data_IF_772832749871
#
_entry.id   IF_772832749871
#
_cell.length_a   1.000
_cell.length_b   1.000
_cell.length_c   1.000
_cell.angle_alpha   90.00
_cell.angle_beta   90.00
_cell.angle_gamma   90.00
#
_symmetry.space_group_name_H-M   'P 1'
#
loop_
_entity.id
_entity.type
_entity.pdbx_description
1 polymer ?
#
# COMPACT_ATOMS: atom_id res chain seq x y z
N UNK A 1 -20.75 -27.51 -2.09
CA UNK A 1 -20.98 -25.88 -2.31
C UNK A 1 -21.30 -25.04 -3.10
N UNK A 2 -22.13 -24.34 -2.98
CA UNK A 2 -22.18 -22.85 -4.06
C UNK A 2 -21.03 -22.23 -4.12
N UNK A 3 -20.91 -22.02 -5.61
CA UNK A 3 -19.71 -21.22 -5.58
C UNK A 3 -19.70 -19.73 -4.89
N UNK A 4 -20.93 -18.92 -4.52
CA UNK A 4 -21.00 -17.71 -3.96
C UNK A 4 -20.91 -18.09 -2.07
N UNK A 5 -20.86 -19.86 -1.64
CA UNK A 5 -20.88 -19.63 -0.64
C UNK A 5 -19.47 -20.13 0.00
N UNK A 6 -18.90 -20.70 -1.48
CA UNK A 6 -17.20 -20.67 -1.09
C UNK A 6 -16.44 -18.65 -1.81
N UNK A 7 -16.81 -18.48 -2.20
CA UNK A 7 -16.37 -16.99 -1.88
C UNK A 7 -16.36 -16.26 -1.02
N UNK A 8 -17.62 -16.37 -0.16
CA UNK A 8 -17.82 -15.70 0.98
C UNK A 8 -17.32 -16.43 1.84
N UNK A 9 -17.05 -17.51 2.40
CA UNK A 9 -16.16 -18.32 3.12
C UNK A 9 -14.84 -17.62 3.05
N UNK A 10 -14.27 -17.64 1.96
CA UNK A 10 -12.47 -17.05 1.30
C UNK A 10 -12.58 -15.78 1.97
N UNK A 11 -13.43 -14.99 1.43
CA UNK A 11 -13.46 -13.56 1.98
C UNK A 11 -13.66 -13.33 3.56
N UNK A 12 -14.69 -13.97 4.03
CA UNK A 12 -14.29 -14.20 5.79
C UNK A 12 -12.68 -14.54 6.03
N UNK A 13 -12.47 -15.65 5.91
CA UNK A 13 -11.04 -16.18 6.01
C UNK A 13 -10.15 -15.08 5.28
N UNK A 14 -9.95 -14.05 4.63
CA UNK A 14 -9.02 -13.08 4.44
C UNK A 14 -9.23 -11.88 5.08
N UNK A 15 -10.40 -11.67 5.69
CA UNK A 15 -11.03 -10.85 6.67
C UNK A 15 -9.92 -10.74 8.32
N UNK A 16 -10.88 -11.97 8.67
CA UNK A 16 -9.47 -13.09 10.21
C UNK A 16 -8.60 -13.30 9.77
N UNK A 17 -7.59 -13.10 8.68
CA UNK A 17 -6.40 -13.27 8.99
C UNK A 17 -5.61 -11.87 8.53
N UNK A 18 -6.54 -10.84 8.19
CA UNK A 18 -5.89 -9.80 7.95
C UNK A 18 -6.28 -9.17 9.51
N UNK A 19 -7.19 -9.46 10.60
CA UNK A 19 -6.85 -9.30 12.05
C UNK A 19 -6.10 -10.24 12.68
N UNK A 20 -5.04 -10.88 12.30
CA UNK A 20 -4.65 -11.84 13.23
C UNK A 20 -5.03 -12.69 13.77
N UNK A 21 -6.23 -13.40 12.97
CA UNK A 21 -7.53 -14.09 13.50
C UNK A 21 -6.83 -15.80 13.18
N UNK A 22 -7.14 -16.63 13.84
CA UNK A 22 -6.17 -18.05 13.72
C UNK A 22 -6.93 -18.71 12.76
N UNK A 23 -8.57 -19.03 12.93
CA UNK A 23 -9.38 -19.29 12.05
C UNK A 23 -9.44 -18.88 10.65
N UNK A 24 -9.01 -17.76 10.51
CA UNK A 24 -8.66 -17.36 9.17
C UNK A 24 -8.13 -17.84 7.76
N UNK A 25 -7.20 -18.48 8.39
CA UNK A 25 -6.14 -19.33 7.29
C UNK A 25 -6.94 -20.60 7.60
N UNK A 26 -7.33 -21.11 8.22
CA UNK A 26 -8.18 -22.34 8.50
C UNK A 26 -9.14 -22.82 7.51
N UNK A 27 -10.31 -21.60 6.89
CA UNK A 27 -10.71 -21.41 6.20
C UNK A 27 -10.42 -21.53 4.79
N UNK A 28 -8.95 -21.81 3.88
CA UNK A 28 -8.54 -21.98 3.11
C UNK A 28 -8.07 -23.36 2.71
N UNK A 29 -7.71 -23.92 1.72
CA UNK A 29 -7.48 -25.33 1.16
C UNK A 29 -6.22 -24.57 0.50
N UNK A 30 -4.72 -25.09 0.57
CA UNK A 30 -3.85 -25.33 0.16
C UNK A 30 -3.18 -26.43 -0.86
N UNK A 31 -4.57 -26.51 -1.73
CA UNK A 31 -3.83 -26.88 -2.96
C UNK A 31 -3.81 -26.06 -4.26
N UNK A 32 -2.66 -26.73 -5.25
CA UNK A 32 -2.11 -25.94 -6.41
C UNK A 32 -3.18 -25.49 -7.07
N UNK A 33 -4.23 -26.21 -7.79
CA UNK A 33 -5.27 -25.69 -8.11
C UNK A 33 -5.87 -24.30 -8.17
N UNK A 34 -6.20 -24.52 -6.32
CA UNK A 34 -6.61 -23.49 -5.81
C UNK A 34 -6.13 -22.44 -5.96
N UNK A 35 -4.78 -22.25 -5.73
CA UNK A 35 -3.88 -21.26 -5.84
C UNK A 35 -3.81 -20.48 -6.94
N UNK A 36 -3.60 -21.40 -7.93
CA UNK A 36 -3.98 -20.98 -10.01
C UNK A 36 -5.14 -20.08 -9.66
N UNK A 37 -6.16 -20.55 -9.27
CA UNK A 37 -7.56 -19.83 -9.37
C UNK A 37 -7.26 -18.69 -8.29
N UNK A 38 -6.09 -18.47 -7.51
CA UNK A 38 -6.35 -16.94 -6.27
C UNK A 38 -5.56 -16.33 -7.20
N UNK A 39 -4.99 -16.47 -8.59
CA UNK A 39 -4.22 -15.62 -9.20
C UNK A 39 -5.23 -14.81 -10.02
N UNK A 40 -6.00 -15.19 -10.02
CA UNK A 40 -7.00 -14.25 -11.14
C UNK A 40 -7.62 -13.20 -9.88
N UNK A 41 -7.67 -12.74 -8.87
CA UNK A 41 -7.74 -12.05 -7.47
C UNK A 41 -6.37 -11.09 -8.04
N UNK A 42 -5.49 -11.62 -8.11
CA UNK A 42 -4.17 -10.14 -8.59
C UNK A 42 -4.04 -9.77 -9.80
N UNK A 43 -4.89 -10.42 -10.64
CA UNK A 43 -5.14 -9.72 -12.01
C UNK A 43 -6.40 -8.30 -12.01
N UNK A 44 -7.16 -9.03 -11.36
CA UNK A 44 -8.57 -7.68 -11.31
C UNK A 44 -7.19 -6.17 -10.31
N UNK A 45 -6.35 -6.55 -9.86
CA UNK A 45 -5.78 -5.69 -8.91
C UNK A 45 -4.47 -4.93 -10.33
N UNK A 46 -4.60 -5.30 -11.76
CA UNK A 46 -3.87 -4.61 -12.52
C UNK A 46 -4.38 -3.31 -13.19
N UNK A 47 -5.58 -3.32 -13.80
CA UNK A 47 -6.12 -2.51 -14.33
C UNK A 47 -6.03 -1.07 -13.07
N UNK A 48 -6.66 -1.48 -12.01
CA UNK A 48 -6.31 -0.72 -10.55
C UNK A 48 -4.82 -0.07 -10.41
N UNK A 49 -4.20 -0.53 -10.87
CA UNK A 49 -2.58 -0.57 -10.48
C UNK A 49 -2.05 0.41 -11.37
N UNK A 50 -2.88 0.34 -12.72
CA UNK A 50 -2.43 0.95 -13.75
C UNK A 50 -3.49 2.91 -13.96
N UNK A 51 -4.42 2.52 -13.54
CA UNK A 51 -5.23 4.14 -12.73
C UNK A 51 -4.24 4.67 -11.83
N UNK A 52 -4.03 3.44 -10.75
CA UNK A 52 -3.24 4.19 -9.44
C UNK A 52 -1.84 5.15 -10.09
N UNK A 53 -1.25 4.53 -11.06
CA UNK A 53 -0.14 5.12 -11.61
C UNK A 53 -0.11 6.26 -12.45
N UNK A 54 -1.64 6.76 -13.34
CA UNK A 54 -2.32 7.65 -13.92
C UNK A 54 -2.88 8.93 -12.85
N UNK A 55 -3.30 8.73 -12.06
CA UNK A 55 -3.59 9.48 -10.67
C UNK A 55 -2.77 10.10 -9.99
N UNK A 56 -1.36 8.72 -9.59
CA UNK A 56 -1.14 9.93 -8.76
C UNK A 56 0.59 8.69 -9.12
N UNK A 57 1.45 9.34 -10.00
CA UNK A 57 3.10 8.70 -10.65
C UNK A 57 3.68 8.77 -9.43
N UNK A 58 5.00 7.89 -9.52
CA UNK A 58 5.71 7.56 -8.42
C UNK A 58 6.48 9.25 -8.39
N UNK A 59 6.58 9.49 -6.90
CA UNK A 59 7.47 10.73 -7.21
C UNK A 59 9.09 10.47 -8.07
N UNK A 60 9.10 11.48 -8.93
CA UNK A 60 10.33 11.61 -9.77
C UNK A 60 9.87 11.27 -11.36
N UNK A 61 8.70 10.64 -11.20
CA UNK A 61 8.26 9.79 -13.03
C UNK A 61 7.80 10.89 -13.48
N UNK A 62 7.14 11.75 -13.25
CA UNK A 62 6.03 12.66 -13.89
C UNK A 62 6.39 13.03 -15.49
N UNK A 63 7.51 13.61 -15.63
CA UNK A 63 8.32 13.57 -17.14
C UNK A 63 8.28 12.40 -17.84
N UNK A 64 7.69 11.33 -17.32
CA UNK A 64 7.67 9.80 -17.97
C UNK A 64 6.29 9.69 -18.43
N UNK A 65 5.85 8.66 -19.42
CA UNK A 65 4.77 8.58 -20.08
C UNK A 65 4.32 7.33 -18.61
N UNK A 66 2.75 7.59 -18.31
CA UNK A 66 2.28 6.35 -17.20
C UNK A 66 2.48 5.04 -17.99
N UNK A 67 2.39 4.99 -19.20
CA UNK A 67 2.47 3.59 -19.13
C UNK A 67 3.70 3.09 -19.63
N UNK A 68 5.19 3.72 -19.38
CA UNK A 68 6.05 3.45 -19.32
C UNK A 68 6.57 2.87 -17.73
N UNK A 69 5.86 3.93 -17.09
CA UNK A 69 5.97 4.17 -15.33
C UNK A 69 5.74 2.73 -15.44
N UNK A 70 4.26 2.46 -15.33
CA UNK A 70 3.64 1.12 -15.05
C UNK A 70 4.19 -0.02 -15.76
N UNK A 71 5.00 -0.22 -17.05
CA UNK A 71 5.91 -0.90 -17.16
C UNK A 71 6.45 -1.56 -16.58
N UNK A 72 7.48 -0.75 -15.95
CA UNK A 72 8.55 -1.02 -15.08
C UNK A 72 7.79 -1.37 -13.77
N UNK A 73 6.93 -1.02 -13.18
CA UNK A 73 6.39 -1.06 -11.98
C UNK A 73 6.10 -2.71 -12.09
N UNK A 74 5.22 -3.14 -13.24
CA UNK A 74 4.18 -4.63 -13.44
C UNK A 74 5.62 -5.39 -13.25
N UNK A 75 6.95 -5.19 -14.19
CA UNK A 75 8.38 -6.02 -14.24
C UNK A 75 9.18 -6.06 -13.22
N UNK A 76 9.18 -5.55 -12.35
CA UNK A 76 9.46 -5.00 -10.80
C UNK A 76 8.78 -5.74 -9.61
N UNK A 77 6.98 -5.34 -10.09
CA UNK A 77 6.27 -6.70 -9.00
C UNK A 77 6.44 -8.03 -9.35
N UNK A 78 6.61 -7.86 -11.22
CA UNK A 78 6.79 -9.71 -10.78
C UNK A 78 8.33 -10.19 -10.60
N UNK A 79 9.55 -9.31 -10.93
CA UNK A 79 10.55 -9.93 -10.11
C UNK A 79 10.38 -10.04 -8.93
N UNK A 80 9.75 -9.08 -7.65
CA UNK A 80 9.90 -9.39 -6.74
C UNK A 80 8.93 -10.33 -6.10
N UNK A 81 8.14 -10.32 -6.48
CA UNK A 81 6.88 -12.03 -6.54
C UNK A 81 7.90 -13.03 -6.83
N UNK A 82 8.39 -13.12 -8.11
CA UNK A 82 9.40 -14.04 -7.88
C UNK A 82 10.14 -14.73 -7.35
N UNK A 83 11.04 -13.54 -6.72
CA UNK A 83 12.01 -13.61 -5.42
C UNK A 83 11.70 -13.92 -4.29
N UNK A 84 10.73 -12.81 -4.34
CA UNK A 84 9.46 -13.49 -2.54
C UNK A 84 9.28 -15.14 -2.43
N UNK A 85 8.72 -15.67 -3.64
CA UNK A 85 7.86 -16.99 -4.08
C UNK A 85 9.75 -17.98 -4.15
N UNK A 86 11.32 -17.73 -4.44
CA UNK A 86 12.26 -18.78 -4.06
C UNK A 86 12.48 -18.62 -2.60
N UNK A 87 12.33 -17.26 -1.91
CA UNK A 87 12.71 -17.24 -0.83
C UNK A 87 12.08 -17.95 0.24
N UNK A 88 10.70 -17.53 0.00
CA UNK A 88 9.62 -19.01 0.91
C UNK A 88 9.56 -19.97 0.41
N UNK A 89 9.95 -20.73 -0.71
CA UNK A 89 10.34 -21.83 -1.27
C UNK A 89 11.58 -22.52 -0.77
N UNK A 90 12.63 -21.64 -0.97
CA UNK A 90 13.61 -21.71 0.19
C UNK A 90 13.49 -22.08 1.56
N UNK A 91 12.49 -21.03 2.24
CA UNK A 91 12.61 -21.17 3.62
C UNK A 91 11.64 -22.68 3.90
N UNK A 92 10.63 -22.48 3.43
CA UNK A 92 9.46 -24.01 3.52
C UNK A 92 10.60 -25.19 3.39
N UNK A 93 11.43 -25.09 2.05
CA UNK A 93 12.34 -26.41 1.86
C UNK A 93 13.59 -27.00 3.00
N UNK A 94 14.06 -25.80 3.47
CA UNK A 94 15.82 -25.66 4.69
C UNK A 94 15.02 -25.70 6.04
N UNK A 95 14.07 -24.97 6.35
CA UNK A 95 14.02 -24.46 7.44
C UNK A 95 12.77 -25.42 8.12
N UNK A 96 11.52 -25.89 7.43
CA UNK A 96 10.27 -26.50 7.79
C UNK A 96 10.43 -27.90 7.85
N UNK A 97 11.52 -28.29 7.38
CA UNK A 97 12.02 -29.97 7.07
C UNK A 97 11.36 -30.17 6.13
N UNK A 98 11.22 -29.21 5.03
CA UNK A 98 10.63 -29.66 3.74
C UNK A 98 9.10 -30.01 3.13
N UNK A 99 8.71 -28.92 4.51
CA UNK A 99 6.70 -28.83 3.65
C UNK A 99 6.66 -27.79 2.92
N UNK A 100 6.95 -28.44 1.70
CA UNK A 100 6.28 -27.60 0.76
C UNK A 100 5.08 -27.26 0.39
N UNK A 101 4.50 -28.30 0.42
CA UNK A 101 3.04 -28.37 0.01
C UNK A 101 2.09 -27.17 0.59
N UNK A 102 2.73 -26.54 2.00
CA UNK A 102 2.28 -25.43 2.80
C UNK A 102 2.26 -23.92 1.69
N UNK A 103 3.15 -24.30 1.01
CA UNK A 103 3.24 -22.72 -0.03
C UNK A 103 2.11 -22.37 -0.91
N UNK A 104 1.53 -23.63 -0.87
CA UNK A 104 0.18 -23.39 -2.07
C UNK A 104 -0.86 -22.88 -1.01
N UNK A 105 -1.15 -22.97 0.04
CA UNK A 105 -1.70 -22.58 1.09
C UNK A 105 -1.70 -20.94 1.45
N UNK A 106 -0.28 -20.66 1.90
CA UNK A 106 0.62 -19.47 2.16
C UNK A 106 0.25 -18.22 0.34
N UNK A 107 0.43 -19.20 -1.31
CA UNK A 107 0.03 -18.08 -1.93
C UNK A 107 -1.63 -17.92 -2.19
N UNK A 108 -2.69 -19.00 -1.51
CA UNK A 108 -3.55 -18.73 -1.73
C UNK A 108 -3.95 -17.74 -0.75
N UNK A 109 -3.72 -17.71 0.23
CA UNK A 109 -4.58 -17.11 1.66
C UNK A 109 -3.84 -15.28 1.03
N UNK A 110 -2.69 -15.19 0.76
CA UNK A 110 -1.78 -14.02 -0.05
C UNK A 110 -2.64 -13.09 -0.74
N UNK A 111 -2.98 -14.11 -2.25
CA UNK A 111 -4.04 -13.35 -3.19
C UNK A 111 -5.00 -13.26 -2.44
N UNK A 112 -5.87 -14.00 -1.38
CA UNK A 112 -7.44 -13.49 -1.29
C UNK A 112 -7.25 -12.03 -0.59
N UNK A 113 -6.39 -12.23 0.47
CA UNK A 113 -6.04 -11.09 1.23
C UNK A 113 -5.80 -9.63 0.29
N UNK A 114 -5.64 -9.69 -0.49
CA UNK A 114 -5.13 -8.87 -1.51
C UNK A 114 -6.52 -8.43 -1.82
N UNK A 115 -7.86 -8.43 -1.76
CA UNK A 115 -9.55 -8.28 -2.18
C UNK A 115 -9.24 -7.14 -0.96
N UNK A 116 -8.80 -7.42 0.06
CA UNK A 116 -9.54 -6.36 1.57
C UNK A 116 -8.48 -4.83 0.98
N UNK A 117 -6.91 -5.34 0.63
CA UNK A 117 -6.47 -3.99 0.51
C UNK A 117 -6.49 -3.08 -1.08
N UNK A 118 -7.53 -3.98 -1.96
CA UNK A 118 -7.72 -3.15 -3.29
C UNK A 118 -8.81 -2.29 -2.72
N UNK A 119 -10.05 -2.11 -2.24
CA UNK A 119 -11.25 -1.33 -1.66
C UNK A 119 -10.53 -0.08 -1.01
N UNK A 120 -9.41 -0.72 0.11
CA UNK A 120 -9.04 0.51 0.87
C UNK A 120 -8.13 1.69 -0.07
N UNK A 121 -7.26 0.54 -0.69
CA UNK A 121 -6.35 1.68 -1.61
C UNK A 121 -7.22 2.53 -2.78
N UNK A 122 -8.25 1.51 -2.80
CA UNK A 122 -9.19 2.76 -3.96
C UNK A 122 -10.25 4.11 -3.06
N UNK A 123 -10.04 3.81 -2.15
CA UNK A 123 -10.77 4.87 -1.25
C UNK A 123 -9.89 5.76 -0.76
N UNK A 124 -8.46 5.52 -0.42
CA UNK A 124 -7.63 6.60 -0.34
C UNK A 124 -7.10 7.65 -1.52
N UNK A 125 -7.23 6.74 -2.68
CA UNK A 125 -7.37 7.30 -4.26
C UNK A 125 -8.04 8.13 -4.61
N UNK A 126 -9.27 7.50 -4.09
CA UNK A 126 -10.71 8.57 -3.91
C UNK A 126 -10.52 9.92 -3.34
N UNK A 127 -10.42 9.37 -2.11
CA UNK A 127 -10.33 10.71 -1.22
C UNK A 127 -9.24 11.92 -1.26
N UNK A 128 -8.02 11.10 -2.35
CA UNK A 128 -7.26 11.87 -2.97
C UNK A 128 -7.37 13.05 -4.39
N UNK A 129 -8.03 12.33 -4.94
CA UNK A 129 -8.77 12.95 -5.91
C UNK A 129 -9.90 13.95 -5.69
N UNK A 130 -10.28 13.63 -4.61
CA UNK A 130 -11.52 15.07 -3.79
C UNK A 130 -10.66 16.05 -3.11
N UNK A 131 -9.45 16.05 -2.91
CA UNK A 131 -8.33 17.05 -2.42
C UNK A 131 -8.91 17.22 -1.29
N UNK A 132 -9.21 15.70 -0.34
CA UNK A 132 -9.22 15.51 1.29
C UNK A 132 -7.82 15.45 1.72
N UNK A 133 -6.70 14.62 0.64
CA UNK A 133 -5.58 14.62 1.63
C UNK A 133 -4.28 14.97 0.94
N UNK A 134 -3.60 15.55 1.04
CA UNK A 134 -2.16 15.82 0.38
C UNK A 134 -1.24 14.99 0.04
N UNK A 135 -0.89 15.22 -1.17
CA UNK A 135 -0.04 14.17 -1.31
C UNK A 135 0.79 13.42 -0.95
N UNK A 136 1.80 13.77 0.37
CA UNK A 136 2.43 13.50 1.64
C UNK A 136 1.62 12.87 2.56
N UNK A 137 0.74 13.35 2.41
CA UNK A 137 -0.52 12.12 3.59
C UNK A 137 -0.76 11.35 2.81
N UNK A 138 -0.66 11.23 1.96
CA UNK A 138 -1.56 9.19 1.16
C UNK A 138 -0.04 8.76 1.26
N UNK A 139 1.00 9.42 0.49
CA UNK A 139 1.94 8.53 0.94
C UNK A 139 2.37 7.69 2.24
N UNK A 140 1.98 8.74 3.34
CA UNK A 140 2.54 7.89 4.53
C UNK A 140 1.23 7.22 5.50
N UNK A 141 -0.28 7.35 4.78
CA UNK A 141 -1.20 6.16 4.96
C UNK A 141 -0.48 5.19 4.22
N UNK A 142 -0.59 4.93 3.11
CA UNK A 142 0.01 4.09 2.48
C UNK A 142 1.04 3.10 2.79
N UNK A 143 2.46 3.76 3.27
CA UNK A 143 3.59 3.29 3.67
C UNK A 143 2.89 2.52 5.13
N UNK A 144 1.85 2.82 5.92
CA UNK A 144 1.35 2.43 7.14
C UNK A 144 0.74 1.28 6.70
N UNK A 145 -0.36 1.15 5.71
CA UNK A 145 -0.76 0.08 5.10
C UNK A 145 -0.21 -0.83 4.28
N UNK A 146 0.93 -0.38 3.79
CA UNK A 146 2.45 -1.57 2.97
C UNK A 146 2.58 -2.34 4.46
N UNK A 147 3.45 -1.16 5.78
CA UNK A 147 4.14 -2.18 7.20
C UNK A 147 3.21 -3.27 7.26
N UNK A 148 1.97 -2.62 7.46
CA UNK A 148 0.59 -3.50 8.28
C UNK A 148 0.39 -4.56 7.37
N UNK A 149 0.65 -5.04 5.54
CA UNK A 149 0.22 -5.77 4.89
C UNK A 149 1.70 -6.80 5.34
N UNK A 150 2.95 -6.40 5.48
CA UNK A 150 4.14 -7.30 5.81
C UNK A 150 3.91 -7.94 7.10
N UNK A 151 3.10 -7.06 8.35
CA UNK A 151 2.97 -8.11 9.66
C UNK A 151 1.98 -8.96 9.71
N UNK A 152 0.78 -8.69 8.64
CA UNK A 152 0.26 -10.00 7.97
C UNK A 152 1.15 -11.08 7.36
N UNK A 153 2.28 -10.75 6.39
CA UNK A 153 3.02 -11.79 5.81
C UNK A 153 3.42 -12.77 6.69
N UNK A 154 4.33 -11.97 8.12
CA UNK A 154 4.66 -12.38 8.93
C UNK A 154 3.87 -13.77 9.69
N UNK A 155 2.60 -12.85 10.13
CA UNK A 155 1.66 -13.89 10.78
C UNK A 155 1.36 -15.20 9.93
N UNK A 156 0.88 -15.01 9.19
CA UNK A 156 1.24 -16.09 7.58
C UNK A 156 2.20 -17.36 8.01
N UNK A 157 3.70 -16.70 7.59
CA UNK A 157 4.62 -17.42 7.68
C UNK A 157 4.45 -18.46 8.84
N UNK A 158 4.24 -17.40 10.19
CA UNK A 158 4.27 -18.08 11.49
C UNK A 158 3.34 -19.14 11.47
N UNK A 159 1.99 -18.75 11.10
CA UNK A 159 0.65 -20.04 11.15
C UNK A 159 0.93 -21.00 10.59
N UNK A 160 1.20 -20.60 9.26
CA UNK A 160 1.05 -21.54 8.25
C UNK A 160 2.70 -22.53 8.25
N UNK A 161 3.59 -22.27 8.49
CA UNK A 161 5.37 -22.74 8.44
C UNK A 161 5.49 -23.23 9.72
N UNK A 162 4.76 -22.29 11.18
CA UNK A 162 5.19 -22.68 12.60
C UNK A 162 6.45 -22.77 12.77
N UNK A 163 7.56 -21.85 12.26
CA UNK A 163 8.89 -21.34 12.48
C UNK A 163 9.04 -20.63 13.99
N UNK A 164 10.32 -20.53 14.53
CA UNK A 164 9.76 -19.04 15.52
C UNK A 164 9.55 -18.14 14.94
N UNK A 165 8.79 -17.45 15.94
CA UNK A 165 8.36 -15.90 15.89
C UNK A 165 8.91 -14.83 15.01
N UNK A 166 9.95 -14.85 15.64
CA UNK A 166 11.74 -14.25 15.46
C UNK A 166 12.14 -14.52 14.00
N UNK A 167 11.93 -15.74 13.44
CA UNK A 167 12.68 -16.16 11.69
C UNK A 167 11.19 -15.54 10.75
N UNK A 168 10.10 -16.29 11.41
CA UNK A 168 8.27 -15.11 10.61
C UNK A 168 9.24 -14.22 10.43
N UNK A 169 9.38 -13.28 11.37
CA UNK A 169 9.92 -11.82 11.21
C UNK A 169 10.73 -11.25 10.61
N UNK A 170 11.77 -11.99 10.84
CA UNK A 170 13.35 -11.81 10.29
C UNK A 170 13.13 -11.97 8.33
N UNK A 171 12.11 -13.00 8.03
CA UNK A 171 12.51 -13.72 6.69
C UNK A 171 10.99 -12.63 6.25
N UNK A 172 9.87 -11.90 6.70
CA UNK A 172 9.61 -10.72 6.48
C UNK A 172 10.29 -9.56 5.88
N UNK A 173 11.16 -9.20 6.90
CA UNK A 173 12.34 -8.04 6.84
C UNK A 173 12.71 -8.49 5.51
N UNK A 174 13.27 -9.38 5.09
CA UNK A 174 14.65 -9.75 4.30
C UNK A 174 13.47 -9.41 2.93
N UNK A 175 12.21 -9.80 2.95
CA UNK A 175 11.57 -9.98 1.54
C UNK A 175 11.03 -8.17 1.44
N UNK A 176 10.53 -7.65 2.59
CA UNK A 176 10.21 -6.12 2.29
C UNK A 176 11.67 -5.47 1.88
N UNK A 177 13.24 -5.73 2.30
CA UNK A 177 14.32 -4.90 1.36
C UNK A 177 14.57 -5.53 0.19
N UNK A 178 14.70 -6.80 0.06
CA UNK A 178 14.82 -7.56 -1.39
C UNK A 178 13.45 -6.46 -2.47
N UNK A 179 12.24 -6.46 -1.70
CA UNK A 179 11.63 -5.60 -2.53
C UNK A 179 11.92 -4.47 -3.23
N UNK A 180 12.37 -3.47 -2.01
CA UNK A 180 12.80 -2.18 -2.26
C UNK A 180 14.19 -2.45 -3.36
N UNK A 181 14.99 -3.33 -2.98
CA UNK A 181 16.30 -3.64 -3.92
C UNK A 181 15.41 -3.77 -5.59
N UNK A 182 15.18 -4.56 -5.51
CA UNK A 182 14.15 -4.95 -6.98
C UNK A 182 13.83 -3.98 -7.44
N UNK A 183 12.97 -3.26 -6.49
CA UNK A 183 12.49 -1.84 -7.28
C UNK A 183 13.61 -0.80 -7.80
N UNK A 184 14.34 -0.65 -6.74
CA UNK A 184 15.63 0.45 -7.61
C UNK A 184 15.98 0.18 -8.72
N UNK A 185 16.37 -1.61 -8.56
CA UNK A 185 17.48 -2.48 -9.98
C UNK A 185 16.20 -2.08 -10.56
N UNK A 186 14.94 -2.21 -11.01
CA UNK A 186 14.20 -2.30 -12.17
C UNK A 186 13.98 -0.69 -12.47
N UNK A 187 13.75 0.38 -11.92
CA UNK A 187 13.93 2.07 -12.06
C UNK A 187 15.68 2.36 -12.49
N UNK A 188 16.72 1.80 -11.98
CA UNK A 188 17.78 2.10 -12.53
C UNK A 188 18.04 1.44 -14.18
N UNK A 189 17.32 0.45 -14.64
CA UNK A 189 17.60 -0.39 -15.53
C UNK A 189 16.66 0.45 -16.63
N UNK A 190 15.62 0.76 -16.10
CA UNK A 190 14.66 1.31 -17.36
C UNK A 190 15.03 2.55 -17.09
N UNK A 191 15.59 3.51 -16.60
CA UNK A 191 16.51 5.00 -16.51
C UNK A 191 15.54 5.92 -15.90
N UNK A 192 14.36 5.43 -15.26
CA UNK A 192 13.60 6.35 -14.01
C UNK A 192 14.22 6.24 -12.46
N UNK A 193 14.23 7.37 -12.52
CA UNK A 193 15.05 8.50 -11.12
C UNK A 193 15.13 7.45 -10.14
N UNK A 194 15.77 7.14 -9.09
CA UNK A 194 16.22 6.88 -8.05
C UNK A 194 16.07 7.59 -7.19
N UNK A 195 14.78 7.94 -6.42
CA UNK A 195 13.79 9.17 -5.40
C UNK A 195 14.70 8.54 -3.83
N UNK A 196 16.00 9.30 -3.50
CA UNK A 196 16.17 8.66 -2.22
C UNK A 196 14.98 10.03 -1.43
N UNK A 197 14.10 8.47 -0.82
CA UNK A 197 12.93 9.35 -0.19
C UNK A 197 13.81 10.71 1.37
N UNK A 198 15.18 10.09 1.93
CA UNK A 198 15.54 10.84 3.17
C UNK A 198 16.21 11.79 2.46
N UNK A 199 16.27 11.84 1.35
CA UNK A 199 16.97 13.64 0.60
C UNK A 199 15.81 14.18 0.54
N UNK A 200 14.76 13.89 -0.01
CA UNK A 200 13.50 14.59 -0.11
C UNK A 200 12.40 15.00 1.53
N UNK A 201 12.32 13.98 2.26
CA UNK A 201 11.62 14.10 3.38
C UNK A 201 12.41 13.58 4.57
N UNK A 202 13.68 13.44 4.66
CA UNK A 202 14.43 13.27 5.80
C UNK A 202 14.98 14.78 6.46
N UNK A 203 15.46 14.23 8.03
CA UNK A 203 15.51 15.76 8.81
C UNK A 203 15.96 16.62 8.24
N UNK A 204 17.04 16.65 7.64
CA UNK A 204 18.08 17.49 6.67
C UNK A 204 17.30 18.40 5.83
N UNK A 205 15.82 17.76 5.40
CA UNK A 205 15.42 18.60 3.91
C UNK A 205 14.11 19.06 5.00
N UNK A 206 13.54 18.84 5.90
CA UNK A 206 12.25 19.19 6.91
C UNK A 206 13.49 20.13 7.54
N UNK A 207 14.38 20.30 8.09
CA UNK A 207 15.47 21.75 8.41
C UNK A 207 15.85 22.41 7.13
N UNK A 208 16.03 22.65 6.49
CA UNK A 208 16.11 22.94 4.94
C UNK A 208 14.55 23.87 4.62
N UNK A 209 13.67 23.38 4.69
CA UNK A 209 12.08 23.70 4.52
C UNK A 209 11.92 24.47 5.24
N UNK A 210 12.10 24.45 6.71
CA UNK A 210 12.06 25.29 8.19
C UNK A 210 13.01 27.10 7.89
N UNK A 211 14.28 26.53 7.31
CA UNK A 211 15.00 27.43 6.98
C UNK A 211 14.72 28.41 6.16
N UNK A 212 14.04 28.01 4.42
CA UNK A 212 13.51 28.60 3.83
C UNK A 212 12.71 29.60 3.93
N UNK A 213 11.65 28.97 5.06
CA UNK A 213 10.32 29.65 5.49
C UNK A 213 10.87 30.56 6.80
N UNK A 214 12.21 30.75 7.19
CA UNK A 214 12.23 31.65 7.97
C UNK A 214 12.99 33.03 7.02
N UNK A 215 13.40 32.10 6.18
CA UNK A 215 14.45 33.67 5.39
C UNK A 215 13.71 34.27 4.35
N UNK A 216 12.18 33.85 3.79
CA UNK A 216 11.34 34.43 3.03
C UNK A 216 10.77 35.95 4.43
N UNK A 217 11.16 36.62 3.99
CA UNK A 217 10.80 37.78 4.50
C UNK A 217 9.20 37.80 4.73
N UNK A 218 8.17 37.83 5.43
CA UNK A 218 7.12 37.66 5.44
C UNK A 218 6.62 39.28 4.65
N UNK A 219 6.37 39.28 3.87
CA UNK A 219 6.37 40.73 3.40
C UNK A 219 5.23 41.35 3.57
N UNK A 220 5.58 42.59 3.83
CA UNK A 220 4.26 43.09 4.65
C UNK A 220 3.34 43.83 3.90
N UNK A 221 3.18 43.34 2.47
CA UNK A 221 2.11 43.86 1.64
C UNK A 221 1.13 43.64 1.69
N UNK A 222 0.40 42.59 2.69
CA UNK A 222 -0.57 42.07 2.89
C UNK A 222 -1.39 42.80 4.35
N UNK A 223 -0.76 43.77 5.16
CA UNK A 223 -1.83 44.00 6.28
C UNK A 223 -2.01 45.59 5.99
N UNK A 224 -1.29 45.79 4.46
CA UNK A 224 -2.14 47.32 4.28
C UNK A 224 -3.25 47.49 3.53
N UNK A 225 -3.64 46.16 2.76
CA UNK A 225 -4.95 46.19 1.84
C UNK A 225 -6.19 45.47 3.10
N UNK A 226 -5.70 45.80 4.26
CA UNK A 226 -6.86 44.94 4.74
C UNK A 226 -7.39 46.44 5.89
N UNK A 227 -7.93 46.79 4.88
CA UNK A 227 -9.05 48.86 5.07
C UNK A 227 -9.98 48.38 4.48
N UNK A 228 -11.06 48.33 5.92
CA UNK A 228 -12.36 48.39 6.24
C UNK A 228 -13.39 48.02 5.35
N UNK A 229 -13.29 46.15 5.50
CA UNK A 229 -14.39 45.49 5.02
C UNK A 229 -15.82 46.64 6.12
N UNK A 230 -16.48 47.19 5.02
CA UNK A 230 -17.83 47.78 5.88
C UNK A 230 -18.11 47.11 6.86
N UNK A 231 -18.56 47.11 8.01
CA UNK A 231 -19.25 46.47 9.33
C UNK A 231 -20.73 45.78 8.26
N UNK A 232 -20.79 44.62 8.51
CA UNK A 232 -21.88 43.74 7.89
C UNK A 232 -23.59 44.46 9.08
N UNK A 233 -24.67 45.48 8.75
CA UNK A 233 -25.75 45.38 8.93
C UNK A 233 -25.71 44.25 9.76
N UNK A 234 -26.21 44.05 10.73
CA UNK A 234 -26.87 43.10 12.10
C UNK A 234 -28.16 42.46 10.56
N UNK A 235 -28.79 41.07 10.42
CA UNK A 235 -30.11 40.77 9.99
C UNK A 235 -30.87 41.02 10.85
N UNK A 236 -31.96 40.90 10.14
CA UNK A 236 -33.10 41.82 10.60
C UNK A 236 -34.05 40.71 11.57
N UNK A 237 -33.94 40.90 12.71
CA UNK A 237 -34.66 40.09 14.20
C UNK A 237 -36.15 39.30 13.80
N UNK A 238 -36.14 38.16 13.27
CA UNK A 238 -37.42 37.23 13.06
C UNK A 238 -38.07 37.71 14.62
N UNK A 239 -39.08 38.53 14.33
CA UNK A 239 -40.56 38.44 15.53
C UNK A 239 -40.82 37.19 14.94
N UNK A 240 -41.06 36.08 16.33
CA UNK A 240 -41.79 35.52 16.55
C UNK A 240 -43.18 35.43 16.43
N UNK A 241 -44.04 35.45 15.33
CA UNK A 241 -45.33 35.82 15.15
C UNK A 241 -46.03 34.63 15.97
N UNK A 242 -46.09 34.98 17.17
CA UNK A 242 -47.56 34.06 18.19
C UNK A 242 -48.84 33.77 17.01
N UNK A 243 -49.26 32.83 16.50
CA UNK A 243 -50.18 32.72 16.32
C UNK A 243 -50.95 31.48 16.36
#
# INVERSE_FOLDING_TARGET
>A
MSVAAEIKKRLIGAFETALFIPSGIERFSGTPRETFISFAVSLISLPLSFVSTRIHPPIGTEAFSADYVFFVHFLSGLASFTIGFLMIYGFARFVTGGNTNRIWLYYTVSNWISLIFIPLGMLFMALRYYGVFEPKTLEDVMLVLRLYGYGIGGYMIYRIFKPPVELAGALVCFILVMGQVVLKGAYTLGGLPNVDYMERYGPSAVQEAALQEAVEPTTPETEADRKETPAETPPPTRELMEN
#
